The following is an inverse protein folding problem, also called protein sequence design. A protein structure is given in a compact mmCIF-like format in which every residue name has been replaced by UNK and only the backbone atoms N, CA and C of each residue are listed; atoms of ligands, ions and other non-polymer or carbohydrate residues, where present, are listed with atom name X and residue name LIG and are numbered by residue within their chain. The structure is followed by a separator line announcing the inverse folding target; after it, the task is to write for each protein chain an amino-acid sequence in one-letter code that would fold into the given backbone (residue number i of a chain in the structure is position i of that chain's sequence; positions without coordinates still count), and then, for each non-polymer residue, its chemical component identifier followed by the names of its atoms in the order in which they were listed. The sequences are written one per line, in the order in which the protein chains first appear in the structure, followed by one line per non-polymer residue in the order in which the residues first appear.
data_IF_215953184609
#
_entry.id   IF_215953184609
#
_cell.length_a   1.000
_cell.length_b   1.000
_cell.length_c   1.000
_cell.angle_alpha   90.00
_cell.angle_beta   90.00
_cell.angle_gamma   90.00
#
_symmetry.space_group_name_H-M   'P 1'
#
loop_
_entity.id
_entity.type
_entity.pdbx_description
1 polymer ?
#
# COMPACT_ATOMS: atom_id res chain seq x y z
N UNK A 1 21.15 0.62 -0.44
CA UNK A 1 20.56 -0.24 -0.32
C UNK A 1 19.20 -0.18 -0.90
N UNK A 2 18.45 -1.25 -1.97
CA UNK A 2 17.12 -1.10 -2.53
C UNK A 2 16.71 -1.19 -0.71
N UNK A 3 15.26 -0.57 -0.80
CA UNK A 3 14.13 -0.89 0.35
C UNK A 3 13.06 -1.69 0.34
N UNK A 4 12.77 -2.19 0.40
CA UNK A 4 11.40 -3.42 0.55
C UNK A 4 10.41 -2.92 1.66
N UNK A 5 9.25 -2.63 1.34
CA UNK A 5 8.07 -2.12 1.67
C UNK A 5 6.86 -3.05 1.79
N UNK A 6 6.43 -3.68 2.16
CA UNK A 6 5.09 -4.78 2.18
C UNK A 6 4.07 -3.89 2.90
N UNK A 7 3.03 -3.32 1.92
CA UNK A 7 1.85 -3.29 2.29
C UNK A 7 0.85 -4.12 2.49
N UNK A 8 0.43 -4.12 3.93
CA UNK A 8 -0.61 -4.82 4.53
C UNK A 8 -1.77 -4.87 5.44
N UNK A 9 -2.54 -5.23 5.58
CA UNK A 9 -3.81 -5.55 6.66
C UNK A 9 -4.41 -6.69 6.81
N UNK A 10 -4.53 -6.05 8.21
CA UNK A 10 -5.77 -7.45 8.48
C UNK A 10 -7.11 -7.70 7.73
N UNK A 11 -7.56 -7.20 7.47
CA UNK A 11 -8.56 -6.94 6.63
C UNK A 11 -8.97 -6.90 5.40
N UNK A 12 -9.82 -7.94 4.30
CA UNK A 12 -9.92 -7.19 2.60
C UNK A 12 -10.57 -6.02 2.61
N UNK A 13 -10.53 -5.22 1.65
CA UNK A 13 -10.91 -4.13 1.05
C UNK A 13 -10.54 -2.68 1.76
N UNK A 14 -9.62 -2.66 2.17
CA UNK A 14 -8.85 -1.28 3.38
C UNK A 14 -8.50 -0.38 2.09
N UNK A 15 -7.83 -0.80 0.84
CA UNK A 15 -6.94 -0.44 0.26
C UNK A 15 -6.12 -0.27 -0.07
N UNK A 16 -5.00 -1.51 -0.04
CA UNK A 16 -3.65 -2.43 0.12
C UNK A 16 -3.63 -2.09 -1.21
N UNK A 17 -3.75 -2.56 -2.37
CA UNK A 17 -3.48 -2.61 -3.37
C UNK A 17 -3.33 -1.04 -4.23
N UNK A 18 -4.66 -0.39 -4.21
CA UNK A 18 -4.80 1.18 -4.22
C UNK A 18 -3.41 1.42 -3.75
N UNK A 19 -3.12 1.66 -2.08
CA UNK A 19 -1.90 2.24 -2.02
C UNK A 19 -0.73 2.17 -2.40
N UNK A 20 -0.58 0.28 -3.04
CA UNK A 20 0.83 -0.35 -3.27
C UNK A 20 0.78 0.83 -4.71
N UNK A 21 -0.37 0.79 -5.28
CA UNK A 21 -0.24 1.34 -6.59
C UNK A 21 0.07 2.89 -6.30
N UNK A 22 -0.46 3.50 -5.83
CA UNK A 22 -0.43 4.99 -5.32
C UNK A 22 0.92 5.30 -5.28
N UNK A 23 1.34 4.38 -3.86
CA UNK A 23 2.84 5.26 -3.16
C UNK A 23 3.66 4.54 -4.22
N UNK A 24 4.05 3.44 -4.94
CA UNK A 24 4.54 3.35 -5.97
C UNK A 24 4.93 4.11 -7.15
N UNK A 25 3.63 4.61 -7.51
CA UNK A 25 3.97 5.32 -8.86
C UNK A 25 4.42 6.95 -7.97
N UNK A 26 4.06 7.16 -6.73
CA UNK A 26 4.58 8.28 -6.31
C UNK A 26 6.21 8.42 -6.04
N UNK A 27 6.47 7.32 -5.83
CA UNK A 27 8.04 6.83 -5.10
C UNK A 27 8.72 6.97 -6.89
N UNK A 28 8.48 6.88 -8.07
CA UNK A 28 8.80 6.41 -9.09
C UNK A 28 8.81 8.04 -9.97
N UNK A 29 7.34 8.79 -9.36
CA UNK A 29 7.65 10.38 -9.88
C UNK A 29 8.48 11.23 -9.15
N UNK A 30 9.35 10.76 -8.18
CA UNK A 30 10.51 11.69 -7.53
C UNK A 30 11.53 10.72 -8.16
N UNK A 31 11.85 10.35 -9.02
CA UNK A 31 12.83 9.37 -9.76
C UNK A 31 13.36 8.44 -9.26
N UNK A 32 12.78 7.60 -8.50
CA UNK A 32 13.65 6.32 -7.96
C UNK A 32 12.74 5.37 -9.16
N UNK A 33 13.75 4.39 -8.83
CA UNK A 33 13.46 2.96 -10.00
C UNK A 33 12.76 2.36 -8.66
N UNK A 34 11.55 1.98 -9.34
CA UNK A 34 10.38 1.19 -8.58
C UNK A 34 10.02 0.14 -8.82
N UNK A 35 9.86 -1.16 -8.37
CA UNK A 35 9.23 -2.46 -8.55
C UNK A 35 7.58 -2.13 -7.87
N UNK A 36 6.67 -2.38 -8.35
CA UNK A 36 5.45 -3.25 -7.53
C UNK A 36 5.29 -4.46 -7.61
N UNK A 37 5.47 -5.59 -6.52
CA UNK A 37 5.01 -6.65 -6.82
C UNK A 37 3.35 -7.57 -6.12
N UNK A 38 2.97 -8.24 -6.57
CA UNK A 38 1.40 -8.45 -6.22
C UNK A 38 1.83 -10.38 -5.57
N UNK A 39 1.50 -10.42 -4.89
CA UNK A 39 1.77 -11.10 -3.70
C UNK A 39 0.20 -12.13 -3.57
N UNK A 40 -0.88 -11.44 -4.35
CA UNK A 40 -2.40 -11.68 -4.01
C UNK A 40 -2.83 -12.99 -5.21
N UNK A 41 -2.29 -14.27 -5.22
CA UNK A 41 -2.62 -14.81 -5.94
C UNK A 41 -3.93 -15.57 -6.12
N UNK A 42 -4.21 -15.38 -7.26
CA UNK A 42 -5.95 -15.66 -7.16
C UNK A 42 -7.21 -14.65 -7.52
N UNK A 43 -6.71 -13.75 -6.79
CA UNK A 43 -7.43 -12.57 -7.31
C UNK A 43 -6.78 -11.60 -8.51
N UNK A 44 -5.41 -11.42 -8.20
CA UNK A 44 -4.62 -10.55 -8.90
C UNK A 44 -5.16 -9.24 -9.51
N UNK A 45 -5.05 -8.06 -9.00
CA UNK A 45 -6.26 -7.09 -8.49
C UNK A 45 -5.27 -5.95 -8.88
N UNK A 46 -3.74 -6.04 -8.66
CA UNK A 46 -2.73 -4.85 -8.89
C UNK A 46 -2.63 -4.46 -10.37
N UNK A 47 -2.52 -5.28 -11.19
CA UNK A 47 -2.49 -5.26 -12.98
C UNK A 47 -3.55 -4.63 -13.24
N UNK A 48 -4.88 -4.88 -12.55
CA UNK A 48 -6.30 -3.78 -12.72
C UNK A 48 -6.17 -2.48 -12.80
N UNK A 49 -5.18 -2.34 -11.34
CA UNK A 49 -5.41 -0.86 -11.16
C UNK A 49 -4.25 0.16 -11.28
N UNK A 50 -3.28 -1.01 -11.93
CA UNK A 50 -2.03 -0.18 -12.98
C UNK A 50 -2.83 -0.25 -14.29
N UNK A 51 -3.91 -0.89 -14.85
CA UNK A 51 -3.76 -0.80 -16.27
C UNK A 51 -2.94 -1.63 -17.24
N UNK A 52 -2.99 -2.92 -16.69
CA UNK A 52 -1.09 -3.03 -17.22
C UNK A 52 -1.74 -5.07 -17.35
N UNK A 53 -3.68 -5.09 -17.32
CA UNK A 53 -3.72 -6.83 -17.41
C UNK A 53 -3.38 -6.89 -18.84
N UNK A 54 -3.78 -6.61 -20.02
CA UNK A 54 -3.99 -6.99 -21.04
C UNK A 54 -2.05 -7.44 -21.32
N UNK A 55 -1.34 -7.00 -20.78
CA UNK A 55 0.07 -7.07 -21.23
C UNK A 55 1.05 -8.20 -19.87
N UNK A 56 -0.22 -8.62 -19.48
CA UNK A 56 0.66 -9.80 -18.66
C UNK A 56 0.95 -11.21 -19.57
N UNK A 57 1.85 -11.46 -19.46
CA UNK A 57 2.83 -12.43 -20.36
C UNK A 57 3.51 -13.56 -19.55
N UNK A 58 3.79 -13.45 -18.62
CA UNK A 58 4.72 -14.20 -17.33
C UNK A 58 4.27 -13.32 -16.03
N UNK A 59 4.00 -14.09 -14.85
CA UNK A 59 3.55 -14.08 -13.60
C UNK A 59 4.34 -13.95 -12.54
N UNK A 60 4.51 -13.58 -11.00
CA UNK A 60 5.39 -13.75 -10.14
C UNK A 60 5.55 -15.24 -9.75
N UNK A 61 4.65 -16.50 -10.37
CA UNK A 61 4.79 -17.48 -10.27
C UNK A 61 5.29 -18.20 -10.89
N UNK A 62 5.44 -17.64 -12.75
CA UNK A 62 6.35 -18.41 -13.26
C UNK A 62 7.91 -18.08 -13.11
N UNK A 63 8.35 -16.89 -12.76
CA UNK A 63 9.52 -16.24 -12.27
C UNK A 63 9.98 -17.60 -10.97
N UNK A 64 9.20 -17.52 -9.95
CA UNK A 64 9.54 -18.39 -8.80
C UNK A 64 9.56 -19.84 -9.04
N UNK A 65 8.97 -20.53 -10.33
CA UNK A 65 9.37 -21.20 -10.99
C UNK A 65 10.58 -21.73 -12.05
N UNK A 66 10.64 -21.00 -12.53
CA UNK A 66 11.73 -20.99 -13.38
C UNK A 66 11.13 -20.84 -14.75
N UNK A 67 10.23 -20.59 -14.91
CA UNK A 67 8.96 -20.71 -16.32
C UNK A 67 9.48 -19.58 -17.18
N UNK A 68 9.93 -18.55 -16.23
CA UNK A 68 10.58 -17.41 -17.05
C UNK A 68 11.60 -16.47 -16.17
N UNK A 69 12.10 -15.48 -17.21
CA UNK A 69 13.30 -14.92 -16.12
C UNK A 69 12.70 -13.16 -15.52
N UNK A 70 13.04 -13.12 -14.47
CA UNK A 70 12.31 -12.13 -14.20
C UNK A 70 12.08 -10.44 -14.95
N UNK A 71 13.28 -10.85 -15.70
CA UNK A 71 12.88 -9.34 -17.02
C UNK A 71 11.60 -9.68 -18.05
N UNK A 72 11.71 -10.99 -18.37
CA UNK A 72 10.69 -11.17 -19.19
C UNK A 72 8.86 -10.59 -18.41
N UNK A 73 8.75 -11.28 -17.28
CA UNK A 73 7.42 -10.95 -16.19
C UNK A 73 7.25 -9.22 -15.64
N UNK A 74 8.39 -8.56 -15.55
CA UNK A 74 8.40 -7.52 -15.47
C UNK A 74 7.10 -6.47 -16.60
N UNK A 75 6.73 -5.71 -15.88
CA UNK A 75 6.20 -4.56 -17.29
C UNK A 75 6.21 -3.41 -16.84
N UNK A 76 7.22 -2.59 -17.43
CA UNK A 76 6.50 -1.38 -17.25
C UNK A 76 5.75 -0.38 -17.82
N UNK A 77 5.62 0.82 -16.47
CA UNK A 77 4.75 1.22 -16.36
C UNK A 77 5.16 2.15 -18.28
N UNK A 78 3.79 2.50 -18.85
CA UNK A 78 3.77 3.96 -19.63
C UNK A 78 4.01 4.81 -19.53
N UNK A 79 3.41 4.74 -18.62
CA UNK A 79 3.06 6.71 -18.08
C UNK A 79 4.16 6.91 -17.10
N UNK A 80 5.12 5.73 -16.56
CA UNK A 80 6.01 6.30 -16.30
C UNK A 80 7.22 5.24 -15.87
N UNK A 81 8.14 5.40 -16.92
CA UNK A 81 8.84 4.52 -16.94
C UNK A 81 10.15 3.70 -15.67
N UNK A 82 10.18 4.64 -14.89
CA UNK A 82 11.16 4.05 -13.60
C UNK A 82 10.00 2.94 -12.84
N UNK A 83 8.59 3.00 -12.87
CA UNK A 83 7.75 2.10 -12.19
C UNK A 83 7.57 0.97 -13.41
N UNK A 84 7.73 -0.38 -12.48
CA UNK A 84 7.30 -1.71 -13.10
C UNK A 84 6.47 -2.75 -11.95
N UNK A 85 5.65 -3.90 -12.75
CA UNK A 85 4.97 -4.13 -12.26
C UNK A 85 5.38 -5.78 -12.02
N UNK A 86 5.29 -6.51 -11.19
CA UNK A 86 5.10 -8.25 -11.47
C UNK A 86 4.30 -8.26 -10.74
N UNK A 87 3.33 -9.28 -11.70
CA UNK A 87 1.81 -9.41 -11.45
C UNK A 87 1.71 -10.52 -11.24
N UNK A 88 0.86 -11.19 -9.75
CA UNK A 88 0.60 -12.29 -9.55
C UNK A 88 -0.35 -13.26 -10.59
N UNK A 89 -0.54 -14.32 -10.49
CA UNK A 89 -0.91 -15.50 -11.22
C UNK A 89 -2.67 -15.72 -10.58
N UNK A 90 -3.50 -15.09 -11.63
CA UNK A 90 -4.44 -16.08 -11.72
C UNK A 90 -4.94 -17.45 -12.00
N UNK A 91 -4.60 -18.19 -12.45
CA UNK A 91 -4.74 -19.25 -12.14
C UNK A 91 -3.86 -20.42 -11.77
N UNK A 92 -2.81 -20.17 -10.77
CA UNK A 92 -1.73 -21.39 -10.44
C UNK A 92 -1.89 -21.17 -8.80
N UNK A 93 -2.01 -22.25 -8.07
CA UNK A 93 -2.01 -22.16 -6.99
C UNK A 93 -1.40 -21.34 -5.99
N UNK A 94 -1.69 -21.20 -4.72
CA UNK A 94 -0.97 -20.09 -3.59
C UNK A 94 0.42 -20.86 -2.91
N UNK A 95 0.06 -22.51 -2.74
CA UNK A 95 1.11 -23.75 -3.17
C UNK A 95 2.28 -23.54 -3.90
N UNK A 96 2.28 -22.63 -5.10
CA UNK A 96 3.10 -22.71 -6.13
C UNK A 96 4.15 -21.98 -5.25
N UNK A 97 3.86 -20.69 -4.52
CA UNK A 97 5.04 -19.73 -3.98
C UNK A 97 5.66 -20.33 -2.69
N UNK A 98 6.88 -20.73 -3.44
CA UNK A 98 8.19 -21.33 -2.10
C UNK A 98 8.99 -20.19 -1.66
N UNK A 99 9.27 -20.28 -0.41
CA UNK A 99 9.64 -19.54 0.51
C UNK A 99 11.54 -19.08 -0.85
N UNK A 100 11.64 -19.95 -0.95
CA UNK A 100 13.06 -20.57 -1.75
C UNK A 100 12.89 -19.32 -3.08
N UNK A 101 11.85 -19.73 -3.71
CA UNK A 101 11.78 -18.94 -5.04
C UNK A 101 11.74 -17.60 -4.80
N UNK A 102 10.63 -17.14 -3.85
CA UNK A 102 10.68 -15.80 -3.40
C UNK A 102 11.71 -15.04 -2.98
N UNK A 103 12.60 -15.85 -2.36
CA UNK A 103 13.83 -15.40 -1.99
C UNK A 103 14.71 -14.91 -3.10
N UNK A 104 15.07 -15.51 -3.98
CA UNK A 104 15.52 -15.59 -5.29
C UNK A 104 15.39 -14.49 -6.12
N UNK A 105 13.93 -14.27 -6.53
CA UNK A 105 13.24 -12.92 -6.82
C UNK A 105 13.36 -11.52 -6.26
N UNK A 106 13.01 -12.13 -5.02
CA UNK A 106 13.60 -10.22 -4.12
C UNK A 106 15.09 -9.97 -3.64
N UNK A 107 15.89 -11.51 -4.23
CA UNK A 107 17.27 -10.80 -4.40
C UNK A 107 17.57 -9.94 -5.52
N UNK A 108 17.17 -10.97 -6.63
CA UNK A 108 16.94 -10.21 -7.94
C UNK A 108 16.37 -8.69 -8.28
N UNK A 109 15.55 -8.47 -7.43
CA UNK A 109 15.05 -6.96 -7.85
C UNK A 109 15.36 -6.12 -7.07
N UNK A 110 15.78 -6.34 -5.57
CA UNK A 110 17.24 -5.50 -5.44
C UNK A 110 18.80 -5.49 -5.53
N UNK A 111 19.05 -5.57 -6.77
CA UNK A 111 19.90 -5.86 -7.55
C UNK A 111 19.60 -4.56 -8.69
N UNK A 112 18.12 -4.15 -8.80
CA UNK A 112 17.87 -3.75 -10.22
C UNK A 112 17.05 -2.01 -9.75
N UNK A 113 15.94 -2.23 -8.41
CA UNK A 113 15.31 -1.57 -7.89
C UNK A 113 15.69 -0.55 -6.84
N UNK A 114 15.14 0.69 -6.66
CA UNK A 114 16.11 1.67 -5.41
C UNK A 114 14.83 1.17 -3.99
N UNK A 115 13.19 1.43 -4.80
CA UNK A 115 12.25 0.89 -4.26
C UNK A 115 11.64 -0.57 -4.51
N UNK A 116 11.15 -2.02 -3.78
CA UNK A 116 10.03 -2.53 -3.73
C UNK A 116 8.88 -2.90 -2.87
N UNK A 117 7.75 -2.76 -3.16
CA UNK A 117 6.47 -2.34 -2.81
C UNK A 117 6.17 -3.69 -3.38
N UNK A 118 5.62 -4.86 -1.85
CA UNK A 118 4.97 -5.82 -2.05
C UNK A 118 3.24 -5.71 -1.66
N UNK A 119 2.73 -6.24 -2.58
CA UNK A 119 1.02 -6.30 -2.01
C UNK A 119 0.68 -7.10 -1.60
N UNK A 120 0.87 -7.40 -0.53
CA UNK A 120 -0.25 -8.70 0.51
C UNK A 120 -1.37 -8.89 0.33
N UNK A 121 -1.81 -10.35 0.01
CA UNK A 121 -3.64 -10.39 0.32
C UNK A 121 -3.49 -10.17 1.99
N UNK A 122 -4.89 -10.03 2.16
CA UNK A 122 -5.67 -9.81 3.12
C UNK A 122 -4.89 -10.52 4.39
N UNK A 123 -4.95 -10.25 5.48
CA UNK A 123 -5.01 -11.47 6.55
C UNK A 123 -3.27 -12.06 7.18
N UNK A 124 -3.58 -13.08 7.26
CA UNK A 124 -2.25 -13.82 7.92
C UNK A 124 -1.79 -14.82 7.69
N UNK A 125 -2.59 -15.74 6.51
CA UNK A 125 -2.37 -16.94 5.60
C UNK A 125 -0.75 -17.02 5.24
N UNK A 126 0.10 -17.78 4.40
CA UNK A 126 0.76 -17.57 3.48
C UNK A 126 1.58 -17.01 2.94
N UNK A 127 0.44 -16.31 2.26
CA UNK A 127 0.77 -15.45 1.11
C UNK A 127 1.49 -14.17 1.37
N UNK A 128 0.19 -14.12 2.93
CA UNK A 128 0.88 -12.62 3.34
C UNK A 128 2.11 -12.95 4.25
N UNK A 129 2.85 -13.62 4.76
CA UNK A 129 3.77 -14.37 5.18
C UNK A 129 4.93 -14.21 4.26
N UNK A 130 4.47 -14.88 3.34
CA UNK A 130 5.72 -14.28 1.52
C UNK A 130 6.05 -13.11 1.46
N UNK A 131 5.23 -12.60 1.40
CA UNK A 131 5.22 -11.19 0.68
C UNK A 131 6.03 -10.25 1.98
N UNK A 132 5.61 -10.64 4.03
CA UNK A 132 6.09 -9.91 4.38
C UNK A 132 7.53 -10.04 4.92
N UNK A 133 8.10 -11.07 4.84
CA UNK A 133 9.43 -12.10 5.17
C UNK A 133 10.39 -10.59 4.78
N UNK A 134 10.45 -10.57 3.51
CA UNK A 134 12.11 -9.81 3.02
C UNK A 134 11.88 -7.92 3.19
N UNK A 135 10.54 -7.65 4.25
CA UNK A 135 10.14 -6.11 4.26
C UNK A 135 11.54 -5.53 5.41
N UNK A 136 11.78 -4.72 4.79
CA UNK A 136 12.34 -3.67 5.92
C UNK A 136 11.88 -2.65 6.18
N UNK A 137 10.36 -1.94 5.41
CA UNK A 137 9.10 -1.48 6.14
C UNK A 137 8.19 -2.28 5.70
N UNK A 138 7.30 -1.67 6.86
CA UNK A 138 5.88 -2.07 6.78
C UNK A 138 4.90 -1.13 6.36
N UNK A 139 3.74 -0.52 5.84
CA UNK A 139 2.73 0.21 5.51
C UNK A 139 1.42 -0.93 5.47
N UNK A 140 0.97 -0.84 7.53
CA UNK A 140 -0.58 -1.56 7.80
C UNK A 140 -1.20 -0.29 7.22
N UNK A 141 -1.79 -0.66 6.22
CA UNK A 141 -3.17 -0.03 5.94
C UNK A 141 -4.61 -0.39 6.94
N UNK A 142 -5.51 0.43 7.47
CA UNK A 142 -6.79 0.45 8.02
C UNK A 142 -7.14 1.33 7.68
N UNK A 143 -8.71 1.13 7.62
CA UNK A 143 -10.09 1.91 7.75
C UNK A 143 -10.29 2.13 9.27
N UNK A 144 -10.53 3.74 9.71
CA UNK A 144 -11.36 3.74 11.27
C UNK A 144 -12.72 3.06 11.58
N UNK A 145 -12.19 1.90 11.20
CA UNK A 145 -13.45 1.02 11.47
C UNK A 145 -12.95 -0.10 12.83
N UNK A 146 -13.61 -0.33 14.15
CA UNK A 146 -12.98 -1.59 14.91
C UNK A 146 -12.62 -2.74 14.66
N UNK A 147 -13.25 -3.10 13.73
CA UNK A 147 -13.16 -4.80 13.21
C UNK A 147 -11.50 -4.27 13.01
N UNK A 148 -11.50 -3.34 11.59
CA UNK A 148 -10.36 -3.30 11.03
C UNK A 148 -9.00 -3.17 11.70
N UNK A 149 -8.96 -2.12 12.55
CA UNK A 149 -8.06 -1.70 13.31
C UNK A 149 -7.72 -3.22 14.30
N UNK A 150 -9.03 -3.59 14.94
CA UNK A 150 -8.29 -4.98 15.68
C UNK A 150 -7.68 -5.76 14.44
N UNK A 151 -8.05 -6.04 13.76
CA UNK A 151 -7.24 -7.24 12.71
C UNK A 151 -5.72 -6.70 12.02
N UNK A 152 -6.01 -5.22 12.11
CA UNK A 152 -4.33 -5.16 12.00
C UNK A 152 -3.37 -5.31 13.40
N UNK A 153 -4.12 -5.10 14.56
CA UNK A 153 -3.29 -5.41 15.21
C UNK A 153 -2.56 -6.39 15.36
N UNK A 154 -2.92 -7.89 15.09
CA UNK A 154 -2.86 -9.07 14.73
C UNK A 154 -1.45 -8.88 13.68
N UNK A 155 -1.66 -8.25 12.27
CA UNK A 155 -0.58 -8.03 11.57
C UNK A 155 0.56 -7.69 12.47
N UNK A 156 0.68 -6.09 13.11
CA UNK A 156 1.53 -6.05 13.97
C UNK A 156 2.26 -6.97 14.72
N UNK A 157 1.60 -7.62 15.61
CA UNK A 157 2.31 -8.44 15.98
C UNK A 157 2.64 -9.99 15.44
N UNK A 158 2.29 -10.09 13.95
CA UNK A 158 3.68 -10.61 12.54
C UNK A 158 4.79 -10.45 12.26
N UNK A 159 4.76 -8.63 11.95
CA UNK A 159 5.91 -8.25 11.61
C UNK A 159 6.95 -8.66 12.45
N UNK A 160 6.23 -8.52 14.20
CA UNK A 160 7.46 -8.41 14.91
C UNK A 160 8.07 -10.34 15.40
N UNK A 161 7.91 -10.62 14.35
CA UNK A 161 7.74 -12.19 14.71
C UNK A 161 7.80 -13.14 13.60
N UNK A 162 7.98 -13.08 12.60
CA UNK A 162 7.98 -13.74 11.12
C UNK A 162 8.51 -13.02 10.23
N UNK A 163 8.99 -12.22 10.25
CA UNK A 163 9.76 -11.73 9.52
C UNK A 163 11.83 -11.78 9.18
N UNK A 164 12.23 -11.92 8.18
CA UNK A 164 13.76 -11.84 8.52
C UNK A 164 14.49 -11.36 9.57
N UNK A 165 13.91 -9.98 9.34
CA UNK A 165 15.03 -9.06 10.35
C UNK A 165 14.20 -9.69 11.63
N UNK A 166 12.95 -10.01 12.21
CA UNK A 166 12.52 -10.47 13.49
C UNK A 166 13.63 -12.22 13.74
N UNK A 167 14.09 -12.73 13.12
CA UNK A 167 14.75 -13.86 13.10
C UNK A 167 16.01 -13.60 13.30
N UNK A 168 16.38 -12.53 12.82
CA UNK A 168 18.05 -12.03 13.26
C UNK A 168 17.94 -11.51 14.19
N UNK A 169 17.00 -10.86 14.92
CA UNK A 169 16.65 -10.01 15.98
C UNK A 169 16.59 -8.29 16.30
N UNK A 170 16.12 -8.00 14.85
CA UNK A 170 15.77 -6.71 14.22
C UNK A 170 14.48 -6.28 14.34
N UNK A 171 14.04 -5.15 13.76
CA UNK A 171 12.94 -4.92 13.48
C UNK A 171 12.33 -4.51 12.42
N UNK A 172 10.99 -4.91 11.74
CA UNK A 172 10.66 -4.25 10.73
C UNK A 172 9.96 -2.52 11.11
N UNK A 173 10.15 -1.99 10.30
CA UNK A 173 9.87 -0.46 10.25
C UNK A 173 8.33 -0.26 10.38
N UNK A 174 7.24 -0.25 11.12
CA UNK A 174 6.65 0.02 11.23
C UNK A 174 5.44 1.68 10.53
N UNK A 175 4.76 1.12 10.03
CA UNK A 175 4.24 2.46 9.49
C UNK A 175 2.55 2.43 9.29
N UNK A 176 1.71 3.09 9.95
CA UNK A 176 0.01 3.10 9.89
C UNK A 176 -0.04 4.07 8.90
N UNK A 177 -1.45 3.82 7.92
CA UNK A 177 -1.86 4.64 7.01
C UNK A 177 -3.65 4.66 7.52
N UNK A 178 -4.03 5.47 7.34
CA UNK A 178 -5.34 5.25 7.07
C UNK A 178 -6.11 5.89 6.24
N UNK A 179 -7.29 5.21 5.55
CA UNK A 179 -7.86 5.25 3.93
C UNK A 179 -9.16 5.05 4.30
N UNK A 180 -9.94 5.95 3.51
CA UNK A 180 -11.11 6.34 3.69
C UNK A 180 -11.72 7.29 4.79
N UNK A 181 -10.86 8.17 5.31
CA UNK A 181 -11.10 8.97 6.24
C UNK A 181 -12.22 9.62 6.09
N UNK A 182 -13.03 10.13 6.30
CA UNK A 182 -13.96 11.22 6.79
C UNK A 182 -14.28 11.91 7.81
N UNK A 183 -13.79 13.20 7.91
CA UNK A 183 -13.84 14.24 9.09
C UNK A 183 -15.50 14.06 9.28
N UNK A 184 -16.48 14.05 8.77
CA UNK A 184 -17.59 14.46 8.90
C UNK A 184 -18.12 13.55 9.92
N UNK A 185 -18.00 11.68 9.26
CA UNK A 185 -18.41 10.68 9.79
C UNK A 185 -17.31 10.74 11.27
N UNK A 186 -16.28 10.71 11.18
CA UNK A 186 -15.60 10.81 12.33
C UNK A 186 -16.06 12.18 13.38
N UNK A 187 -16.37 13.31 12.84
CA UNK A 187 -17.04 14.35 14.22
C UNK A 187 -18.32 13.84 15.00
N UNK A 188 -18.74 13.15 14.31
CA UNK A 188 -20.45 12.42 14.47
C UNK A 188 -19.95 10.92 14.86
N UNK A 189 -18.93 10.45 15.84
CA UNK A 189 -18.75 9.61 16.44
C UNK A 189 -19.61 7.75 15.14
N UNK A 190 -19.34 8.16 13.83
CA UNK A 190 -19.56 6.93 12.87
C UNK A 190 -18.06 6.50 12.75
N UNK A 191 -17.39 6.71 13.01
CA UNK A 191 -15.89 6.10 12.56
C UNK A 191 -15.10 6.82 14.26
N UNK A 192 -13.55 5.77 14.19
CA UNK A 192 -13.15 5.93 14.81
C UNK A 192 -12.17 7.31 14.13
N UNK A 193 -11.82 8.21 15.68
CA UNK A 193 -10.72 9.14 15.62
C UNK A 193 -9.35 8.20 14.95
N UNK A 194 -8.59 9.67 14.53
CA UNK A 194 -7.13 9.32 14.41
C UNK A 194 -6.72 9.02 15.31
N UNK A 195 -6.27 9.74 16.45
CA UNK A 195 -5.93 9.35 17.68
C UNK A 195 -6.47 8.26 18.53
N UNK A 196 -7.66 7.78 18.48
CA UNK A 196 -8.51 6.21 18.93
C UNK A 196 -7.65 4.89 17.86
N UNK A 197 -7.17 5.36 16.77
CA UNK A 197 -6.50 4.55 16.01
C UNK A 197 -4.72 4.53 16.26
N UNK A 198 -4.34 5.23 16.43
CA UNK A 198 -2.81 5.39 16.96
C UNK A 198 -3.11 4.78 18.83
N UNK A 199 -3.80 5.19 19.41
CA UNK A 199 -3.69 4.56 20.59
C UNK A 199 -3.89 3.20 20.53
N UNK A 200 -4.80 2.43 19.74
CA UNK A 200 -5.12 1.33 19.96
C UNK A 200 -3.19 0.42 19.10
N UNK A 201 -3.16 0.69 18.45
CA UNK A 201 -1.69 0.50 17.47
C UNK A 201 -0.64 0.53 17.90
N UNK A 202 -0.53 1.80 18.44
CA UNK A 202 0.90 2.31 18.56
C UNK A 202 1.46 1.81 17.53
N UNK A 203 1.66 2.23 16.86
CA UNK A 203 2.37 1.86 15.63
C UNK A 203 2.21 3.79 14.72
N UNK A 204 3.22 4.83 14.52
CA UNK A 204 3.62 5.42 14.10
C UNK A 204 2.94 5.95 12.70
N UNK A 205 2.05 7.19 12.60
CA UNK A 205 1.20 7.30 11.17
C UNK A 205 1.70 8.28 10.06
N UNK A 206 1.73 7.05 8.84
CA UNK A 206 2.37 7.48 7.76
C UNK A 206 1.43 8.38 7.45
N UNK A 207 0.13 8.29 7.20
CA UNK A 207 -0.44 9.36 6.47
C UNK A 207 -1.92 9.27 6.54
N UNK A 208 -2.92 10.15 6.55
CA UNK A 208 -4.10 9.99 6.38
C UNK A 208 -4.77 10.20 4.72
N UNK A 209 -5.59 9.13 4.30
CA UNK A 209 -6.15 9.22 3.05
C UNK A 209 -7.40 9.43 2.96
N UNK A 210 -8.12 10.40 2.74
CA UNK A 210 -9.80 11.00 2.57
C UNK A 210 -10.40 9.89 1.58
N UNK A 211 -11.52 9.77 2.06
CA UNK A 211 -12.43 8.77 1.25
C UNK A 211 -12.74 9.93 0.23
N UNK A 212 -12.67 9.27 -1.38
CA UNK A 212 -12.99 10.43 -2.41
C UNK A 212 -13.18 9.51 -3.89
N UNK A 213 -14.10 10.36 -4.21
CA UNK A 213 -14.16 9.62 -5.78
C UNK A 213 -13.03 9.98 -6.62
N UNK A 214 -12.01 10.68 -6.63
CA UNK A 214 -11.27 10.26 -7.25
C UNK A 214 -10.35 9.49 -7.06
N UNK A 215 -9.95 8.51 -6.25
CA UNK A 215 -10.25 7.23 -5.84
C UNK A 215 -10.43 6.03 -7.11
N UNK A 216 -11.90 6.52 -6.75
CA UNK A 216 -12.36 4.78 -7.65
C UNK A 216 -12.40 5.16 -9.14
N UNK A 217 -12.53 6.46 -9.76
CA UNK A 217 -12.48 7.05 -10.90
C UNK A 217 -10.98 6.39 -11.58
N UNK A 218 -10.05 7.00 -10.69
CA UNK A 218 -8.49 6.23 -11.20
C UNK A 218 -8.41 5.30 -11.68
N UNK A 219 -8.81 3.78 -10.27
CA UNK A 219 -8.64 2.58 -10.58
C UNK A 219 -9.97 2.34 -11.60
N UNK A 220 -11.01 2.76 -11.60
CA UNK A 220 -11.70 2.38 -13.18
C UNK A 220 -11.27 2.88 -14.56
N UNK A 221 -10.13 3.68 -14.27
CA UNK A 221 -9.14 4.11 -15.57
C UNK A 221 -8.15 3.20 -15.78
N UNK A 222 -7.72 2.63 -14.57
CA UNK A 222 -6.66 1.51 -14.52
C UNK A 222 -5.16 2.46 -14.38
N UNK A 223 -5.02 3.41 -13.53
CA UNK A 223 -4.11 4.37 -13.03
C UNK A 223 -4.32 4.64 -11.71
N UNK A 224 -2.84 4.44 -10.96
CA UNK A 224 -2.88 4.83 -9.63
C UNK A 224 -3.37 6.44 -9.72
N UNK A 225 -4.45 6.87 -8.33
CA UNK A 225 -4.58 8.31 -7.67
C UNK A 225 -3.63 9.55 -8.42
N UNK A 226 -1.90 8.59 -7.85
CA UNK A 226 -0.94 9.89 -7.94
C UNK A 226 -0.41 10.08 -9.28
N UNK A 227 -0.94 9.20 -10.40
CA UNK A 227 -1.08 9.46 -11.52
C UNK A 227 -2.21 10.01 -12.52
N UNK A 228 -3.30 9.66 -12.10
CA UNK A 228 -4.89 9.99 -12.31
C UNK A 228 -5.17 10.92 -12.22
N UNK A 229 -4.88 11.70 -10.85
CA UNK A 229 -5.12 12.55 -10.15
C UNK A 229 -4.27 13.03 -9.06
N UNK A 230 -3.12 13.52 -9.28
CA UNK A 230 -2.17 14.25 -8.65
C UNK A 230 -2.68 15.14 -8.06
N UNK A 231 -3.58 16.52 -8.18
CA UNK A 231 -3.82 17.56 -7.07
C UNK A 231 -4.86 17.13 -6.17
N UNK A 232 -5.66 16.15 -6.73
CA UNK A 232 -6.60 15.40 -5.27
C UNK A 232 -6.11 15.51 -4.10
N UNK A 233 -7.04 15.26 -2.85
CA UNK A 233 -6.75 15.26 -1.56
C UNK A 233 -6.16 13.86 -1.48
N UNK A 234 -6.36 12.70 -2.14
CA UNK A 234 -5.92 11.47 -1.84
C UNK A 234 -4.25 11.32 -2.15
N UNK A 235 -4.24 11.57 -3.68
CA UNK A 235 -3.19 11.94 -4.22
C UNK A 235 -2.26 13.31 -3.21
N UNK A 236 -1.90 13.80 -2.92
CA UNK A 236 -1.89 14.59 -1.84
C UNK A 236 -0.96 14.00 -0.66
N UNK A 237 -1.83 13.14 0.26
CA UNK A 237 -1.77 12.41 1.01
C UNK A 237 -0.98 11.49 0.92
N UNK A 238 -0.79 10.43 -0.78
CA UNK A 238 -0.16 9.44 -0.48
C UNK A 238 1.67 10.31 -0.97
N UNK A 239 1.29 11.58 -1.94
CA UNK A 239 2.98 12.29 -1.96
C UNK A 239 3.44 12.01 -0.98
N UNK A 240 2.78 12.93 0.53
CA UNK A 240 3.51 13.35 1.99
C UNK A 240 3.97 12.27 2.44
N UNK A 241 2.81 11.09 2.31
CA UNK A 241 3.52 9.75 2.84
C UNK A 241 4.59 9.18 2.27
N UNK A 242 4.71 9.27 1.18
CA UNK A 242 6.15 8.48 0.68
C UNK A 242 7.01 9.70 0.90
N UNK A 243 6.70 11.12 1.02
CA UNK A 243 8.15 11.81 1.52
C UNK A 243 8.67 12.17 2.97
N UNK A 244 7.53 10.80 3.78
CA UNK A 244 8.04 10.92 5.02
C UNK A 244 8.83 9.30 4.83
N UNK A 245 8.48 8.45 3.91
CA UNK A 245 9.29 6.96 3.63
C UNK A 245 10.49 7.23 3.28
N UNK A 246 10.78 8.27 2.52
CA UNK A 246 11.87 9.01 2.34
C UNK A 246 13.34 9.68 3.45
N UNK A 247 12.03 9.64 4.64
CA UNK A 247 13.09 10.03 5.80
C UNK A 247 12.78 11.89 5.93
N UNK A 248 11.60 12.64 5.01
CA UNK A 248 11.43 14.02 5.72
C UNK A 248 10.53 13.98 6.50
N UNK A 249 11.21 14.98 7.81
CA UNK A 249 10.60 15.27 8.97
C UNK A 249 8.93 15.88 8.05
N UNK A 250 8.05 15.54 7.98
CA UNK A 250 6.72 16.55 7.61
C UNK A 250 5.64 15.78 8.71
N UNK A 251 4.59 17.25 9.17
CA UNK A 251 3.44 16.38 10.15
C UNK A 251 2.99 16.06 9.27
N UNK A 252 2.35 15.12 9.79
CA UNK A 252 0.43 14.71 9.43
C UNK A 252 -0.46 15.37 8.76
N UNK A 253 -0.64 15.73 7.58
CA UNK A 253 -2.17 16.37 7.56
C UNK A 253 -3.37 15.78 7.58
N UNK A 254 -4.02 15.84 8.55
CA UNK A 254 -5.27 15.24 9.15
C UNK A 254 -6.45 15.99 8.42
N UNK A 255 -7.20 15.43 7.40
CA UNK A 255 -8.40 16.09 6.75
C UNK A 255 -9.26 16.33 7.57
N UNK A 256 -9.83 17.78 7.13
CA UNK A 256 -11.14 18.09 8.30
C UNK A 256 -12.13 18.62 7.51
N UNK A 257 -13.29 19.02 8.12
CA UNK A 257 -14.33 19.27 7.07
C UNK A 257 -14.29 20.59 6.77
N UNK A 258 -14.62 20.59 5.80
CA UNK A 258 -15.16 21.83 4.65
C UNK A 258 -16.21 22.61 5.28
N UNK A 259 -15.33 23.38 5.86
CA UNK A 259 -16.46 24.65 6.53
C UNK A 259 -17.43 25.35 5.69
N UNK A 260 -18.50 24.71 5.27
CA UNK A 260 -19.13 25.12 4.18
C UNK A 260 -19.26 27.24 3.98
N UNK A 261 -19.25 28.07 3.50
CA UNK A 261 -19.23 29.06 2.85
C UNK A 261 -20.60 29.46 4.29
N UNK A 262 -21.34 28.92 4.07
CA UNK A 262 -22.69 29.30 4.88
C UNK A 262 -22.95 29.24 6.35
N UNK A 263 -21.90 27.78 7.11
CA UNK A 263 -21.75 28.36 8.56
C UNK A 263 -21.21 29.93 9.08
N UNK A 264 -20.50 30.23 8.29
CA UNK A 264 -20.04 31.67 8.47
C UNK A 264 -21.23 32.57 8.73
N UNK A 265 -22.06 32.33 7.96
CA UNK A 265 -23.35 32.96 7.47
C UNK A 265 -24.50 32.81 8.59
N UNK A 266 -24.61 32.02 9.41
CA UNK A 266 -25.58 31.22 10.39
C UNK A 266 -24.99 31.88 11.94
N UNK A 267 -23.47 31.83 12.01
CA UNK A 267 -23.10 31.94 13.56
C UNK A 267 -23.40 33.59 13.67
N UNK A 268 -23.20 34.47 12.72
CA UNK A 268 -23.76 35.56 13.11
C UNK A 268 -24.71 36.72 13.17
N UNK A 269 -26.43 35.72 13.39
CA UNK A 269 -27.00 35.67 13.73
C UNK A 269 -27.38 35.22 15.48
N UNK A 270 -26.98 34.81 15.62
CA UNK A 270 -27.37 34.31 17.49
C UNK A 270 -26.36 34.84 18.49
N UNK A 271 -25.77 36.49 18.08
CA UNK A 271 -26.10 37.17 19.02
C UNK A 271 -26.19 38.05 19.44
#
# INVERSE_FOLDING_TARGET
MAQIIVVTSGKGGVGKTTTTAALGAALARNGQNVAVVDFDVGLRNLDLVMGVERRVVFDLINVVQGDATLHQALIRDKRCETLSILPASQTRDKDSLTAEGVSRVMEELREKFDWILCDSPAGIERGAQLAMHHADHAVIVTNPEVSSVRDSDRIVGMLDSRTARAEQGERVEKHLLLTRYDPARAARDEMLSVDDVIDILSVPLLGVVPESEDVLKASNVGAPVTLAAPNSAPAKAYFEAVRRLEGEELPVSIPTEKRGLLDFIFKKRGA
#
